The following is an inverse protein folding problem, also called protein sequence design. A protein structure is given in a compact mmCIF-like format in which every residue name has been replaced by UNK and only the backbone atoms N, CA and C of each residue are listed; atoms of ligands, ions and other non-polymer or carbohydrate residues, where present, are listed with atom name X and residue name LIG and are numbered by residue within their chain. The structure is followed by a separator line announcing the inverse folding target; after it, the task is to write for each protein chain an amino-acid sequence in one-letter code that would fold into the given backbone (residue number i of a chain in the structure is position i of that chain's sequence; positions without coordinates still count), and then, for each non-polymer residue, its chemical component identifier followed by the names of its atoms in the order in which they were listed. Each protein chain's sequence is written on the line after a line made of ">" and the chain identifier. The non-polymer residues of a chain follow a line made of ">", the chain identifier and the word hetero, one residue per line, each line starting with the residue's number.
data_IF_187444205066
#
_entry.id   IF_187444205066
#
_cell.length_a   1.000
_cell.length_b   1.000
_cell.length_c   1.000
_cell.angle_alpha   90.00
_cell.angle_beta   90.00
_cell.angle_gamma   90.00
#
_symmetry.space_group_name_H-M   'P 1'
#
loop_
_entity.id
_entity.type
_entity.pdbx_description
1 polymer ?
#
# COMPACT_ATOMS: atom_id res chain seq x y z
N UNK A 1 14.89 -25.37 -13.43
CA UNK A 1 15.50 -24.19 -13.60
C UNK A 1 14.41 -23.18 -13.45
N UNK A 2 15.28 -21.90 -12.69
CA UNK A 2 14.32 -20.64 -12.31
C UNK A 2 14.27 -19.91 -13.51
N UNK A 3 13.15 -20.51 -14.09
CA UNK A 3 12.93 -19.64 -15.43
C UNK A 3 11.14 -19.40 -15.48
N UNK A 4 10.76 -18.99 -15.84
CA UNK A 4 10.50 -17.23 -15.91
C UNK A 4 11.58 -16.88 -14.38
N UNK A 5 12.44 -15.87 -14.55
CA UNK A 5 12.91 -15.07 -13.13
C UNK A 5 11.47 -13.82 -13.31
N UNK A 6 11.38 -13.46 -11.70
CA UNK A 6 10.01 -12.76 -11.62
C UNK A 6 9.03 -13.46 -11.43
N UNK A 7 8.68 -15.12 -12.05
CA UNK A 7 7.40 -15.54 -11.48
C UNK A 7 7.38 -15.90 -10.17
N UNK A 8 6.36 -15.53 -9.51
CA UNK A 8 6.49 -15.48 -7.90
C UNK A 8 5.58 -16.34 -7.96
N UNK A 9 4.89 -16.86 -8.64
CA UNK A 9 3.29 -17.99 -8.35
C UNK A 9 3.95 -19.72 -9.29
N UNK A 10 5.16 -19.35 -9.79
CA UNK A 10 5.39 -20.64 -10.55
C UNK A 10 4.86 -21.41 -11.75
N UNK A 11 3.73 -20.36 -12.70
CA UNK A 11 3.02 -20.38 -13.59
C UNK A 11 3.31 -20.09 -14.86
N UNK A 12 4.81 -20.15 -15.24
CA UNK A 12 5.11 -20.01 -16.26
C UNK A 12 5.11 -18.53 -16.89
N UNK A 13 4.35 -17.88 -16.61
CA UNK A 13 3.92 -16.40 -16.87
C UNK A 13 4.40 -15.03 -16.23
N UNK A 14 5.17 -14.36 -17.05
CA UNK A 14 5.51 -12.83 -16.25
C UNK A 14 4.48 -12.33 -16.36
N UNK A 15 3.52 -11.53 -15.25
CA UNK A 15 2.70 -10.91 -15.13
C UNK A 15 2.59 -9.52 -13.96
N UNK A 16 1.50 -8.54 -13.87
CA UNK A 16 1.59 -7.53 -13.18
C UNK A 16 1.27 -7.93 -11.78
N UNK A 17 0.18 -9.78 -11.75
CA UNK A 17 0.16 -10.34 -10.50
C UNK A 17 1.48 -11.09 -9.83
N UNK A 18 2.73 -11.50 -10.21
CA UNK A 18 4.00 -11.77 -9.88
C UNK A 18 4.62 -10.50 -9.03
N UNK A 19 4.38 -9.44 -9.59
CA UNK A 19 4.85 -8.27 -8.92
C UNK A 19 3.82 -7.69 -7.49
N UNK A 20 2.55 -8.44 -7.96
CA UNK A 20 1.66 -8.01 -6.51
C UNK A 20 1.85 -9.20 -5.11
N UNK A 21 2.46 -10.63 -5.59
CA UNK A 21 2.41 -11.28 -4.75
C UNK A 21 4.02 -11.19 -4.25
N UNK A 22 5.24 -10.87 -5.02
CA UNK A 22 6.12 -10.19 -4.30
C UNK A 22 6.25 -9.03 -2.97
N UNK A 23 4.99 -8.54 -3.31
CA UNK A 23 4.97 -7.22 -2.67
C UNK A 23 4.43 -7.15 -1.45
N UNK A 24 3.33 -8.30 -1.47
CA UNK A 24 2.59 -9.43 0.06
C UNK A 24 3.49 -10.03 0.60
N UNK A 25 4.57 -10.75 -0.13
CA UNK A 25 5.53 -11.42 0.69
C UNK A 25 6.51 -10.68 2.06
N UNK A 26 7.13 -9.42 1.42
CA UNK A 26 7.24 -8.42 2.20
C UNK A 26 6.63 -7.98 3.41
N UNK A 27 5.27 -7.73 3.30
CA UNK A 27 4.45 -7.76 4.28
C UNK A 27 4.21 -8.97 5.00
N UNK A 28 3.60 -10.02 4.57
CA UNK A 28 2.98 -11.31 5.00
C UNK A 28 4.21 -11.93 4.86
N UNK A 29 5.20 -12.45 5.29
CA UNK A 29 6.17 -13.47 5.19
C UNK A 29 5.84 -15.17 5.00
N UNK A 30 6.25 -15.59 4.38
CA UNK A 30 5.33 -17.22 4.09
C UNK A 30 4.55 -17.25 3.18
N UNK A 31 4.01 -15.79 2.43
CA UNK A 31 3.04 -15.81 1.19
C UNK A 31 3.38 -16.99 0.01
N UNK A 32 4.82 -16.66 0.25
CA UNK A 32 5.54 -17.70 -1.08
C UNK A 32 6.50 -18.70 -0.29
N UNK A 33 6.43 -19.47 -1.10
CA UNK A 33 7.56 -20.73 -0.78
C UNK A 33 9.46 -20.28 -1.38
N UNK A 34 9.78 -21.15 -1.06
CA UNK A 34 11.15 -20.78 -1.45
C UNK A 34 11.88 -21.12 -3.10
N UNK A 35 11.59 -21.39 -3.16
CA UNK A 35 11.43 -21.28 -4.74
C UNK A 35 11.14 -20.34 -5.34
N UNK A 36 9.17 -20.11 -5.05
CA UNK A 36 8.99 -18.50 -5.53
C UNK A 36 9.58 -17.38 -4.69
N UNK A 37 10.02 -17.28 -4.16
CA UNK A 37 10.87 -16.18 -3.41
C UNK A 37 12.46 -16.38 -3.74
N UNK A 38 12.73 -17.51 -4.26
CA UNK A 38 13.88 -16.74 -4.95
C UNK A 38 13.71 -16.64 -6.21
N UNK A 39 12.43 -16.89 -6.90
CA UNK A 39 12.17 -16.64 -8.33
C UNK A 39 11.94 -15.02 -8.56
N UNK A 40 11.50 -14.29 -7.59
CA UNK A 40 10.87 -13.22 -6.87
C UNK A 40 12.31 -12.44 -6.98
N UNK A 41 13.07 -12.71 -6.06
CA UNK A 41 14.30 -11.95 -5.70
C UNK A 41 15.16 -11.50 -7.02
N UNK A 42 14.28 -10.19 -8.04
CA UNK A 42 15.15 -10.23 -9.27
C UNK A 42 16.20 -9.15 -9.09
N UNK A 43 16.65 -8.45 -8.17
CA UNK A 43 17.94 -7.37 -7.94
C UNK A 43 19.01 -7.73 -7.90
N UNK A 44 20.05 -7.07 -7.86
CA UNK A 44 21.50 -7.10 -7.70
C UNK A 44 22.10 -7.61 -6.34
N UNK A 45 21.50 -7.20 -5.45
CA UNK A 45 21.51 -7.55 -3.97
C UNK A 45 21.63 -8.76 -3.30
N UNK A 46 22.45 -9.33 -2.64
CA UNK A 46 22.60 -10.83 -2.36
C UNK A 46 21.42 -11.47 -1.92
N UNK A 47 21.61 -12.76 -2.70
CA UNK A 47 20.35 -13.85 -1.76
C UNK A 47 19.56 -13.74 -0.59
N UNK A 48 20.54 -13.18 0.53
CA UNK A 48 20.22 -13.49 1.82
C UNK A 48 19.76 -12.09 2.43
N UNK A 49 19.18 -10.76 1.54
CA UNK A 49 18.80 -10.03 1.76
C UNK A 49 17.53 -9.63 1.66
N UNK A 50 17.02 -11.04 1.18
CA UNK A 50 15.43 -11.21 0.71
C UNK A 50 14.68 -10.38 -0.08
N UNK A 51 13.43 -10.16 -0.79
CA UNK A 51 12.47 -10.01 -1.56
C UNK A 51 12.23 -8.34 -0.57
N UNK A 52 12.54 -7.43 -1.52
CA UNK A 52 11.61 -6.21 -1.29
C UNK A 52 11.13 -5.26 -2.33
N UNK A 53 10.19 -3.96 -1.92
CA UNK A 53 9.33 -3.88 -2.55
C UNK A 53 10.40 -3.24 -4.27
N UNK A 54 11.45 -3.29 -4.46
CA UNK A 54 12.43 -2.86 -5.31
C UNK A 54 12.27 -4.03 -6.72
N UNK A 55 11.86 -5.07 -6.26
CA UNK A 55 12.23 -6.86 -6.94
C UNK A 55 10.73 -6.42 -7.27
N UNK A 56 9.43 -6.19 -6.65
CA UNK A 56 8.25 -5.95 -7.48
C UNK A 56 8.29 -5.17 -8.61
N UNK A 57 8.63 -3.75 -8.52
CA UNK A 57 8.77 -2.51 -9.22
C UNK A 57 10.09 -3.27 -10.73
N UNK A 58 10.93 -3.99 -10.19
CA UNK A 58 11.50 -4.47 -11.26
C UNK A 58 10.67 -5.77 -12.23
N UNK A 59 9.96 -6.51 -11.55
CA UNK A 59 8.82 -7.14 -12.26
C UNK A 59 7.88 -6.70 -13.61
N UNK A 60 7.44 -5.13 -12.77
CA UNK A 60 6.62 -4.70 -13.40
C UNK A 60 7.23 -3.58 -14.65
N UNK A 61 8.40 -3.58 -14.46
CA UNK A 61 9.42 -3.04 -15.36
C UNK A 61 9.54 -3.73 -16.73
N UNK A 62 9.74 -4.83 -16.42
CA UNK A 62 10.00 -5.72 -17.27
C UNK A 62 8.69 -6.41 -17.94
N UNK A 63 7.83 -6.59 -17.69
CA UNK A 63 5.99 -6.62 -17.94
C UNK A 63 6.12 -5.54 -19.10
N UNK A 64 6.47 -4.44 -18.70
CA UNK A 64 5.80 -2.73 -19.81
C UNK A 64 7.22 -2.56 -20.51
N UNK A 65 8.40 -3.77 -20.57
CA UNK A 65 9.29 -3.19 -21.39
C UNK A 65 10.21 -2.30 -20.92
N UNK A 66 10.20 -1.74 -20.19
CA UNK A 66 11.49 -1.07 -19.76
C UNK A 66 12.82 -1.48 -19.45
N UNK A 67 12.80 -2.56 -18.96
CA UNK A 67 14.14 -3.45 -18.86
C UNK A 67 13.42 -5.11 -19.88
N UNK A 68 14.69 -4.83 -20.23
CA UNK A 68 14.65 -6.44 -21.38
C UNK A 68 15.28 -7.77 -20.66
N UNK A 69 15.71 -7.39 -19.26
CA UNK A 69 16.56 -8.30 -18.64
C UNK A 69 16.61 -7.99 -17.02
N UNK A 70 16.11 -8.76 -16.27
CA UNK A 70 16.50 -8.03 -14.72
C UNK A 70 17.81 -8.02 -14.08
N UNK A 71 18.58 -7.30 -13.31
CA UNK A 71 19.59 -6.88 -12.93
C UNK A 71 20.59 -7.80 -12.13
N UNK A 72 19.49 -9.44 -11.54
CA UNK A 72 19.68 -10.55 -11.21
C UNK A 72 20.62 -11.38 -11.86
N UNK A 73 19.82 -11.24 -12.96
CA UNK A 73 20.82 -11.48 -14.54
C UNK A 73 22.17 -11.08 -14.93
N UNK A 74 22.22 -9.83 -14.10
CA UNK A 74 23.88 -9.51 -14.75
C UNK A 74 24.87 -10.30 -14.23
N UNK A 75 25.88 -9.97 -15.21
CA UNK A 75 27.33 -10.63 -14.34
C UNK A 75 27.68 -10.10 -13.54
N UNK A 76 27.30 -8.81 -13.19
CA UNK A 76 27.67 -8.12 -11.58
C UNK A 76 26.75 -8.34 -10.53
N UNK A 77 26.08 -8.94 -10.72
CA UNK A 77 24.45 -9.40 -8.84
C UNK A 77 25.59 -10.64 -8.28
N UNK A 78 25.28 -9.49 -7.10
CA UNK A 78 25.96 -10.82 -6.19
C UNK A 78 24.87 -11.70 -6.06
N UNK A 79 23.72 -11.95 -5.93
CA UNK A 79 22.91 -12.91 -6.10
C UNK A 79 23.39 -14.19 -7.27
N UNK A 80 24.57 -14.29 -8.07
CA UNK A 80 25.13 -15.52 -8.81
C UNK A 80 26.89 -15.39 -8.65
N UNK A 81 27.59 -16.77 -8.89
CA UNK A 81 28.92 -16.39 -8.54
C UNK A 81 30.39 -16.11 -9.63
N UNK A 82 30.98 -15.42 -9.85
CA UNK A 82 32.25 -15.22 -10.46
C UNK A 82 31.39 -13.21 -11.55
N UNK A 83 32.87 -13.18 -11.69
CA UNK A 83 33.16 -11.85 -11.31
C UNK A 83 33.07 -10.51 -11.96
N UNK A 84 32.65 -9.55 -11.63
CA UNK A 84 33.20 -7.81 -11.84
C UNK A 84 33.24 -7.46 -12.88
N UNK A 85 32.95 -5.81 -13.07
CA UNK A 85 32.23 -4.87 -11.63
C UNK A 85 31.21 -4.05 -12.72
N UNK A 86 30.33 -3.60 -12.49
CA UNK A 86 29.43 -2.04 -12.40
C UNK A 86 28.02 -2.20 -13.25
N UNK A 87 26.93 -2.10 -12.36
CA UNK A 87 25.99 -1.17 -12.83
C UNK A 87 25.43 -0.71 -11.45
N UNK A 88 25.22 1.03 -12.15
CA UNK A 88 25.15 2.15 -10.74
C UNK A 88 23.71 1.38 -10.20
N UNK A 89 23.31 1.80 -9.09
CA UNK A 89 22.38 2.19 -8.12
C UNK A 89 21.90 3.42 -8.36
N UNK A 90 20.73 3.61 -8.77
CA UNK A 90 20.54 5.06 -8.26
C UNK A 90 19.42 5.12 -7.19
N UNK A 91 19.65 5.22 -5.86
CA UNK A 91 19.82 5.43 -4.75
C UNK A 91 19.06 7.04 -5.10
N UNK A 92 18.11 7.45 -4.95
CA UNK A 92 17.82 8.57 -4.81
C UNK A 92 18.74 9.38 -3.32
N UNK A 93 20.29 10.59 -3.93
CA UNK A 93 21.00 10.78 -2.95
C UNK A 93 20.89 11.70 -1.55
N UNK A 94 19.69 11.91 -1.99
CA UNK A 94 19.13 13.05 -0.89
C UNK A 94 17.63 12.60 -0.98
N UNK A 95 16.34 11.76 -0.29
CA UNK A 95 15.26 11.98 0.00
C UNK A 95 14.98 12.53 0.98
N UNK A 96 14.32 14.21 1.10
CA UNK A 96 13.97 15.30 2.25
C UNK A 96 12.07 14.87 1.94
N UNK A 97 11.99 14.16 3.10
CA UNK A 97 10.42 13.58 3.52
C UNK A 97 10.22 14.52 4.50
N UNK A 98 8.73 15.22 4.08
CA UNK A 98 7.71 16.05 5.58
C UNK A 98 6.71 15.24 5.23
N UNK A 99 6.31 15.05 6.41
CA UNK A 99 4.78 14.98 7.33
C UNK A 99 4.04 16.06 7.09
N UNK A 100 3.00 16.32 5.99
CA UNK A 100 2.12 17.41 5.92
C UNK A 100 0.95 16.95 6.70
N UNK A 101 0.15 18.36 7.59
CA UNK A 101 -1.42 18.20 8.01
C UNK A 101 -1.98 18.76 6.91
N UNK A 102 -3.12 17.75 6.10
CA UNK A 102 -4.38 18.72 5.20
C UNK A 102 -5.30 18.50 6.13
N UNK A 103 -6.69 19.16 5.20
CA UNK A 103 -8.03 19.06 5.72
C UNK A 103 -8.40 17.56 5.84
N UNK A 104 -8.24 16.89 7.06
CA UNK A 104 -8.73 14.94 7.64
C UNK A 104 -7.84 13.91 7.25
N UNK A 105 -6.78 14.58 6.83
CA UNK A 105 -5.46 13.30 6.36
C UNK A 105 -3.92 13.96 6.72
N UNK A 106 -3.24 13.01 6.84
CA UNK A 106 -1.33 13.09 7.11
C UNK A 106 -1.06 12.63 5.66
N UNK A 107 -0.32 13.84 5.00
CA UNK A 107 0.51 13.37 3.44
C UNK A 107 2.07 13.51 4.13
N UNK A 108 2.40 12.69 3.72
CA UNK A 108 3.31 11.94 3.29
C UNK A 108 3.77 12.70 2.31
N UNK A 109 5.01 13.90 1.62
CA UNK A 109 5.44 14.67 1.50
C UNK A 109 6.71 14.41 0.62
N UNK A 110 7.38 14.14 -0.05
CA UNK A 110 8.59 14.28 -0.89
C UNK A 110 8.83 15.59 -1.67
N UNK A 111 10.14 16.31 -1.13
CA UNK A 111 10.32 17.24 -2.42
C UNK A 111 11.45 17.44 -3.10
N UNK A 112 11.73 16.05 -3.53
CA UNK A 112 11.93 15.32 -4.89
C UNK A 112 11.48 14.13 -4.87
N UNK A 113 11.15 13.87 -5.95
CA UNK A 113 10.45 12.22 -6.44
C UNK A 113 11.02 11.82 -7.16
N UNK A 114 11.70 12.28 -8.08
CA UNK A 114 12.57 11.87 -9.44
C UNK A 114 13.46 10.43 -8.94
N UNK A 115 13.20 9.43 -9.86
CA UNK A 115 13.81 8.02 -9.29
C UNK A 115 13.19 7.08 -8.53
N UNK A 116 11.63 7.36 -7.97
CA UNK A 116 11.30 6.58 -7.15
C UNK A 116 10.29 6.02 -8.01
N UNK A 117 10.27 4.30 -7.81
CA UNK A 117 9.92 3.67 -8.41
C UNK A 117 8.85 2.59 -7.19
N UNK A 118 9.83 2.42 -6.00
CA UNK A 118 9.85 1.32 -5.09
C UNK A 118 9.74 2.14 -3.01
N UNK A 119 9.05 1.56 -2.78
CA UNK A 119 9.14 2.18 -1.44
C UNK A 119 8.63 1.22 0.02
N UNK A 120 9.34 1.22 1.32
CA UNK A 120 8.69 0.59 2.10
C UNK A 120 9.33 1.84 3.67
N UNK A 121 8.08 1.92 3.71
CA UNK A 121 7.59 2.82 4.96
C UNK A 121 7.21 2.40 6.45
N UNK A 122 7.68 2.40 7.39
CA UNK A 122 6.90 2.29 8.63
C UNK A 122 6.88 3.77 9.40
N UNK A 123 5.54 3.52 9.55
CA UNK A 123 4.88 5.14 10.67
C UNK A 123 4.41 4.26 11.87
N UNK A 124 5.07 4.79 13.13
CA UNK A 124 4.04 4.59 14.45
C UNK A 124 3.05 6.12 14.87
N UNK A 125 2.09 5.58 16.37
CA UNK A 125 1.42 6.77 16.27
C UNK A 125 0.14 6.77 15.11
N UNK A 126 0.23 5.62 14.29
CA UNK A 126 -0.74 5.76 12.84
C UNK A 126 -1.85 4.64 13.07
N UNK A 127 -3.27 4.61 13.45
CA UNK A 127 -3.86 3.55 13.04
C UNK A 127 -5.06 3.83 11.98
N UNK A 128 -4.67 4.62 11.11
CA UNK A 128 -5.45 5.10 10.11
C UNK A 128 -5.28 4.31 8.83
N UNK A 129 -6.09 4.62 7.55
CA UNK A 129 -5.98 3.95 6.24
C UNK A 129 -4.74 4.75 5.27
N UNK A 130 -3.89 4.20 4.83
CA UNK A 130 -3.59 4.71 3.69
C UNK A 130 -4.13 4.92 2.44
N UNK A 131 -4.07 5.86 1.76
CA UNK A 131 -4.80 6.30 0.19
C UNK A 131 -3.78 6.84 -0.94
N UNK A 132 -3.17 5.78 -1.65
CA UNK A 132 -1.75 7.04 -2.25
C UNK A 132 -2.05 7.68 -3.26
N UNK A 133 -1.64 8.83 -2.83
CA UNK A 133 -2.20 10.51 -3.63
C UNK A 133 -2.49 9.95 -5.32
N UNK A 134 -3.52 10.95 -6.04
CA UNK A 134 -4.25 10.74 -7.38
C UNK A 134 -3.21 10.56 -8.59
N UNK A 135 -1.67 11.39 -8.36
CA UNK A 135 -0.56 11.09 -8.93
C UNK A 135 0.78 10.02 -9.08
N UNK A 136 0.31 8.63 -8.58
CA UNK A 136 0.77 7.27 -8.14
C UNK A 136 -0.24 6.43 -8.29
N UNK A 137 -1.74 6.87 -8.97
CA UNK A 137 -2.62 5.84 -9.36
C UNK A 137 -2.42 4.29 -9.92
N UNK A 138 -1.24 4.33 -10.89
CA UNK A 138 -0.40 3.14 -11.34
C UNK A 138 0.38 2.49 -10.50
N UNK A 139 0.80 2.28 -9.65
CA UNK A 139 1.39 2.06 -8.64
C UNK A 139 0.46 0.60 -7.38
N UNK A 140 1.33 -0.11 -7.77
CA UNK A 140 0.80 -0.82 -6.77
C UNK A 140 1.08 -0.48 -5.13
N UNK A 141 -0.08 -0.64 -4.26
CA UNK A 141 -0.04 -0.18 -2.87
C UNK A 141 -0.79 -1.24 -2.02
N UNK A 142 0.11 -1.99 -1.11
CA UNK A 142 -0.16 -2.55 0.01
C UNK A 142 0.12 -1.93 1.39
N UNK A 143 -0.35 -2.52 2.13
CA UNK A 143 -0.51 -1.70 3.71
C UNK A 143 -1.24 -2.74 4.49
N UNK A 144 -0.23 -2.94 6.26
CA UNK A 144 -0.22 -3.91 7.21
C UNK A 144 -0.50 -2.42 8.58
N UNK A 145 -1.24 -2.66 9.24
CA UNK A 145 -1.26 -2.51 10.55
C UNK A 145 -0.60 -3.29 11.51
N UNK A 146 0.31 -2.51 12.00
CA UNK A 146 1.42 -3.10 13.18
C UNK A 146 0.90 -2.64 14.61
N UNK A 147 0.86 -2.95 15.70
CA UNK A 147 0.28 -2.95 17.39
C UNK A 147 1.12 -1.05 17.58
N UNK A 148 1.69 -0.26 17.04
CA UNK A 148 1.21 0.92 17.42
C UNK A 148 1.80 1.70 16.03
N UNK A 149 0.90 1.54 14.55
CA UNK A 149 1.38 1.58 13.40
C UNK A 149 0.68 1.09 11.97
N UNK A 150 1.46 1.25 11.12
CA UNK A 150 1.14 1.14 9.71
C UNK A 150 2.65 0.53 8.93
N UNK A 151 2.79 -0.53 8.63
CA UNK A 151 3.92 -0.92 7.11
C UNK A 151 2.94 -0.26 6.14
N UNK A 152 4.15 0.30 5.42
CA UNK A 152 3.66 0.33 3.90
C UNK A 152 4.53 0.03 2.45
N UNK A 153 4.18 -0.41 2.14
CA UNK A 153 5.09 -1.17 0.51
C UNK A 153 4.04 -0.33 -0.93
N UNK A 154 5.00 0.30 -1.62
CA UNK A 154 4.92 0.32 -2.59
C UNK A 154 5.88 -0.05 -3.74
N UNK A 155 4.94 -0.52 -5.44
CA UNK A 155 5.72 -0.79 -6.20
C UNK A 155 4.95 0.03 -7.83
N UNK A 156 6.02 0.59 -8.73
CA UNK A 156 5.55 0.96 -9.74
C UNK A 156 6.43 0.94 -11.06
N UNK A 157 5.81 0.23 -12.13
CA UNK A 157 6.64 0.61 -13.45
C UNK A 157 7.78 1.95 -13.91
N UNK A 158 7.23 2.99 -13.69
CA UNK A 158 7.81 3.95 -14.17
C UNK A 158 8.43 4.60 -12.74
N UNK A 159 9.35 5.49 -12.99
CA UNK A 159 9.94 6.55 -11.89
C UNK A 159 8.87 7.90 -11.73
N UNK A 160 8.64 8.40 -10.52
CA UNK A 160 7.66 9.59 -10.44
C UNK A 160 8.81 10.55 -10.76
N UNK A 161 7.99 11.73 -10.79
CA UNK A 161 9.03 12.81 -11.15
C UNK A 161 8.02 14.50 -10.53
N UNK A 162 9.10 15.67 -9.63
CA UNK A 162 9.44 16.56 -9.13
C UNK A 162 8.81 16.02 -8.08
N UNK A 163 8.85 17.16 -7.20
CA UNK A 163 7.77 17.35 -5.65
C UNK A 163 6.57 16.69 -5.69
N UNK A 164 6.45 16.23 -4.69
CA UNK A 164 4.71 15.86 -4.51
C UNK A 164 4.17 14.92 -3.27
N UNK A 165 3.16 14.42 -3.32
CA UNK A 165 2.66 13.84 -1.81
C UNK A 165 2.66 12.06 -2.57
N UNK A 166 3.66 11.52 -2.34
CA UNK A 166 3.75 9.98 -1.64
C UNK A 166 2.56 9.46 -1.19
N UNK A 167 1.98 10.09 0.07
CA UNK A 167 0.58 8.73 0.79
C UNK A 167 -0.46 10.23 1.60
N UNK A 168 -1.68 9.71 1.85
CA UNK A 168 -2.48 10.06 1.99
C UNK A 168 -2.63 9.11 3.53
N UNK A 169 -2.84 9.26 4.59
CA UNK A 169 -3.03 8.91 5.82
C UNK A 169 -3.89 9.60 6.48
N UNK A 170 -5.49 8.56 6.28
CA UNK A 170 -6.75 9.36 7.00
C UNK A 170 -6.48 8.50 8.49
N UNK A 171 -7.10 8.72 9.02
CA UNK A 171 -7.38 7.68 10.53
C UNK A 171 -6.47 8.22 11.64
N UNK A 172 -5.88 9.49 11.05
CA UNK A 172 -4.67 9.92 12.09
C UNK A 172 -4.93 10.64 13.28
N UNK A 173 -4.28 9.49 14.62
CA UNK A 173 -5.06 9.96 15.80
C UNK A 173 -4.31 11.39 16.41
N UNK A 174 -4.71 12.08 17.48
CA UNK A 174 -4.00 13.51 17.83
C UNK A 174 -2.55 12.55 18.64
N UNK A 175 -1.82 11.80 18.59
CA UNK A 175 -0.72 11.26 18.77
C UNK A 175 0.35 11.79 18.22
N UNK A 176 1.61 11.69 18.48
CA UNK A 176 2.84 11.90 17.49
C UNK A 176 2.96 10.80 16.46
N UNK A 177 3.36 11.06 15.00
CA UNK A 177 3.46 10.36 14.59
C UNK A 177 4.99 10.58 14.11
N UNK A 178 5.64 9.23 14.23
CA UNK A 178 7.15 8.91 13.57
C UNK A 178 7.11 7.84 12.49
N UNK A 179 7.77 8.21 11.39
CA UNK A 179 8.24 7.69 10.44
C UNK A 179 9.76 6.69 10.73
N UNK A 180 9.88 5.57 11.10
CA UNK A 180 10.78 5.07 11.87
C UNK A 180 11.38 4.09 10.92
N UNK A 181 10.81 3.94 9.35
CA UNK A 181 11.47 3.29 8.23
C UNK A 181 10.95 4.38 7.23
N UNK A 182 11.95 4.25 6.00
CA UNK A 182 11.63 4.64 4.93
C UNK A 182 13.27 4.29 4.08
N UNK A 183 12.80 3.22 3.05
CA UNK A 183 13.52 2.93 1.85
C UNK A 183 12.78 3.25 1.07
N UNK A 184 13.45 3.10 0.07
CA UNK A 184 12.92 3.30 -1.58
C UNK A 184 14.11 3.05 -2.72
N UNK A 185 13.63 2.64 -3.43
CA UNK A 185 14.86 1.05 -4.30
C UNK A 185 16.01 0.87 -4.01
N UNK A 186 15.48 -0.14 -2.47
CA UNK A 186 16.55 -0.83 -2.28
C UNK A 186 17.84 -0.02 -1.36
N UNK A 187 17.42 1.93 -1.45
CA UNK A 187 18.30 2.85 -0.38
C UNK A 187 17.26 2.59 0.59
N UNK A 188 18.59 3.04 2.04
CA UNK A 188 17.62 3.60 3.22
C UNK A 188 18.01 4.77 3.17
N UNK A 189 17.04 5.86 3.60
CA UNK A 189 17.26 7.44 3.87
C UNK A 189 17.27 7.30 5.00
N UNK A 190 18.33 7.47 5.94
CA UNK A 190 18.41 7.50 7.36
C UNK A 190 17.54 8.79 7.39
N UNK A 191 16.47 8.89 8.72
CA UNK A 191 15.87 9.95 9.11
C UNK A 191 15.17 9.26 9.55
N UNK A 192 15.33 9.38 11.12
CA UNK A 192 14.54 9.49 11.98
C UNK A 192 14.13 11.04 12.44
N UNK A 193 12.51 11.24 11.50
CA UNK A 193 12.19 12.29 11.67
C UNK A 193 10.78 12.52 12.69
N UNK A 194 10.55 12.65 14.35
CA UNK A 194 9.43 13.12 14.65
C UNK A 194 8.87 14.10 14.33
N UNK A 195 7.53 14.35 14.13
CA UNK A 195 6.94 15.46 13.85
C UNK A 195 5.73 15.54 14.74
N UNK A 196 5.97 16.73 15.36
CA UNK A 196 4.79 17.06 16.11
C UNK A 196 3.36 17.65 15.91
N UNK A 197 2.28 16.88 15.88
CA UNK A 197 1.39 17.05 15.35
C UNK A 197 0.06 17.86 16.37
N UNK A 198 0.03 19.24 15.72
CA UNK A 198 -0.90 20.28 15.88
C UNK A 198 -2.57 19.61 15.62
N UNK A 199 -3.25 18.95 16.27
CA UNK A 199 -4.16 18.48 16.11
C UNK A 199 -5.61 19.50 15.59
N UNK A 200 -5.91 19.03 14.41
CA UNK A 200 -7.32 20.03 14.22
C UNK A 200 -8.14 18.16 13.82
N UNK A 201 -9.40 18.58 14.75
CA UNK A 201 -10.64 18.11 14.10
C UNK A 201 -10.39 17.84 12.56
N UNK A 202 -10.81 16.70 11.88
CA UNK A 202 -11.66 16.76 10.78
C UNK A 202 -12.47 17.78 10.25
N UNK A 203 -12.14 18.74 9.14
CA UNK A 203 -12.89 20.03 9.01
C UNK A 203 -14.02 19.52 8.18
N UNK A 204 -13.96 18.40 7.08
CA UNK A 204 -15.13 17.59 6.17
C UNK A 204 -15.54 16.18 6.77
N UNK A 205 -16.41 15.97 6.19
CA UNK A 205 -16.78 14.40 6.11
C UNK A 205 -16.07 14.25 4.84
N UNK A 206 -15.94 12.51 4.97
CA UNK A 206 -15.34 11.66 3.77
C UNK A 206 -15.05 10.22 4.33
N UNK A 207 -15.45 9.29 2.97
CA UNK A 207 -15.65 8.18 2.87
C UNK A 207 -14.25 7.41 2.19
N UNK A 208 -13.29 6.69 2.64
CA UNK A 208 -12.23 6.37 2.18
C UNK A 208 -12.28 5.12 1.45
N UNK A 209 -11.44 5.07 0.26
CA UNK A 209 -11.25 3.42 -0.27
C UNK A 209 -10.72 2.45 1.07
N UNK A 210 -11.30 1.38 0.66
CA UNK A 210 -10.81 0.19 1.10
C UNK A 210 -9.93 -0.62 0.97
N UNK A 211 -8.92 -0.99 2.45
CA UNK A 211 -8.09 -1.36 2.11
C UNK A 211 -8.05 -2.60 2.71
N UNK A 212 -7.22 -3.93 2.97
CA UNK A 212 -6.71 -3.62 1.59
C UNK A 212 -8.20 -3.72 0.11
N UNK A 213 -7.77 -3.63 -1.19
CA UNK A 213 -8.54 -4.14 -2.14
C UNK A 213 -7.98 -4.12 -3.52
N UNK A 214 -8.02 -5.87 -3.84
CA UNK A 214 -8.62 -6.36 -3.87
C UNK A 214 -8.52 -7.13 -2.40
N UNK A 215 -9.39 -7.84 -1.57
CA UNK A 215 -9.28 -8.46 -0.40
C UNK A 215 -9.66 -9.56 -0.01
N UNK A 216 -9.16 -10.66 1.08
CA UNK A 216 -9.44 -12.01 1.15
C UNK A 216 -9.63 -12.34 2.79
N UNK A 217 -10.44 -12.38 3.52
CA UNK A 217 -11.76 -12.01 3.28
C UNK A 217 -12.17 -10.81 4.10
N UNK A 218 -10.75 -9.84 4.61
CA UNK A 218 -11.75 -9.06 5.25
C UNK A 218 -10.80 -7.78 4.32
N UNK A 219 -11.55 -6.61 5.23
CA UNK A 219 -11.03 -5.60 4.97
C UNK A 219 -11.27 -4.61 5.49
N UNK A 220 -10.83 -3.31 5.36
CA UNK A 220 -11.14 -1.59 6.61
C UNK A 220 -11.89 -0.71 5.14
N UNK A 221 -12.86 -0.10 6.18
CA UNK A 221 -13.49 0.94 5.63
C UNK A 221 -12.92 2.26 6.36
N UNK A 222 -12.51 3.27 5.62
CA UNK A 222 -12.25 4.39 6.67
C UNK A 222 -13.07 5.72 6.78
N UNK A 223 -13.55 6.38 7.49
CA UNK A 223 -14.20 7.65 6.96
C UNK A 223 -14.18 8.81 8.16
N UNK A 224 -14.36 10.17 7.58
CA UNK A 224 -14.02 11.15 8.59
C UNK A 224 -15.28 11.58 8.90
N UNK A 225 -15.70 12.26 9.63
CA UNK A 225 -16.83 12.90 10.32
C UNK A 225 -16.37 14.35 10.83
N UNK A 226 -16.89 15.77 10.32
CA UNK A 226 -16.61 16.94 10.34
C UNK A 226 -17.10 17.39 12.12
N UNK A 227 -18.56 17.04 12.57
CA UNK A 227 -18.82 17.03 13.46
C UNK A 227 -19.67 15.92 14.23
N UNK A 228 -20.30 15.50 15.53
CA UNK A 228 -20.83 14.68 15.75
C UNK A 228 -21.97 14.32 15.17
N UNK A 229 -22.49 13.14 14.62
CA UNK A 229 -23.85 13.12 13.71
C UNK A 229 -23.54 11.87 13.38
N UNK A 230 -24.72 11.03 13.06
CA UNK A 230 -25.88 10.38 13.04
C UNK A 230 -25.12 9.20 11.51
N UNK A 231 -24.09 8.76 11.76
CA UNK A 231 -23.75 7.54 10.82
C UNK A 231 -24.21 6.21 10.54
N UNK A 232 -24.57 6.22 8.93
CA UNK A 232 -24.69 4.36 8.40
C UNK A 232 -24.07 4.41 7.13
N UNK A 233 -22.95 3.13 7.91
CA UNK A 233 -22.08 2.16 6.81
C UNK A 233 -22.51 1.22 6.44
N UNK A 234 -23.34 1.07 5.06
CA UNK A 234 -23.68 -0.80 4.37
C UNK A 234 -23.12 -0.86 3.57
N UNK A 235 -22.59 -2.05 3.26
CA UNK A 235 -22.20 -2.66 2.04
C UNK A 235 -23.69 -3.48 0.94
N UNK A 236 -23.56 -3.35 -0.06
CA UNK A 236 -24.39 -3.78 -0.84
C UNK A 236 -23.61 -4.49 -1.89
N UNK A 237 -24.51 -5.13 -2.62
CA UNK A 237 -24.22 -5.85 -3.80
C UNK A 237 -24.27 -5.07 -5.08
N UNK A 238 -24.04 -5.16 -6.58
CA UNK A 238 -24.27 -5.11 -7.81
C UNK A 238 -25.81 -4.58 -8.11
N UNK A 239 -26.55 -5.59 -7.75
CA UNK A 239 -27.70 -5.34 -8.20
C UNK A 239 -28.52 -4.36 -6.57
N UNK A 240 -27.73 -3.88 -6.03
CA UNK A 240 -28.18 -3.06 -5.02
C UNK A 240 -28.56 -3.39 -4.07
N UNK A 241 -29.16 -4.30 -3.73
CA UNK A 241 -29.67 -5.33 -2.46
C UNK A 241 -28.15 -5.43 -1.06
N UNK A 242 -28.63 -4.91 0.13
CA UNK A 242 -28.28 -4.84 1.32
C UNK A 242 -27.82 -6.15 1.73
N UNK A 243 -25.96 -6.01 2.18
CA UNK A 243 -25.36 -7.50 2.02
C UNK A 243 -25.15 -6.97 3.66
N UNK A 244 -24.73 -5.78 3.94
CA UNK A 244 -24.48 -5.68 5.56
C UNK A 244 -24.21 -4.53 5.86
N UNK A 245 -24.97 -4.13 7.44
CA UNK A 245 -24.67 -3.19 8.08
C UNK A 245 -23.56 -3.35 8.85
N UNK A 246 -22.55 -1.69 8.99
CA UNK A 246 -21.27 -2.46 9.26
C UNK A 246 -21.25 -0.82 10.52
N UNK A 247 -22.08 -0.01 10.42
CA UNK A 247 -22.21 0.79 11.28
C UNK A 247 -23.54 1.48 11.16
N UNK A 248 -24.29 1.88 12.18
CA UNK A 248 -25.69 2.23 12.50
C UNK A 248 -25.62 2.96 13.48
N UNK A 249 -25.16 4.22 13.96
CA UNK A 249 -24.90 5.12 15.49
C UNK A 249 -24.63 6.36 14.82
N UNK A 250 -24.56 6.92 16.15
CA UNK A 250 -24.23 8.14 16.12
C UNK A 250 -22.58 8.67 16.48
N UNK A 251 -21.87 8.79 16.07
CA UNK A 251 -20.39 8.94 15.95
C UNK A 251 -19.76 10.57 16.26
N UNK A 252 -18.90 10.91 17.48
CA UNK A 252 -17.99 11.90 17.44
C UNK A 252 -17.08 12.36 16.56
N UNK A 253 -17.17 13.63 16.45
CA UNK A 253 -16.49 14.31 14.95
C UNK A 253 -15.38 13.46 15.29
N UNK A 254 -14.24 13.33 13.66
CA UNK A 254 -13.14 12.68 13.90
C UNK A 254 -13.17 11.34 13.18
N UNK A 255 -12.56 10.44 12.66
CA UNK A 255 -11.92 9.85 12.17
C UNK A 255 -12.07 8.24 12.83
N UNK A 256 -13.02 7.71 12.07
CA UNK A 256 -13.18 6.16 12.15
C UNK A 256 -13.11 5.02 11.14
N UNK A 257 -13.08 3.86 11.43
CA UNK A 257 -12.99 3.08 10.54
C UNK A 257 -14.08 1.80 11.08
N UNK A 258 -13.86 0.83 9.66
CA UNK A 258 -14.91 -0.36 9.86
C UNK A 258 -14.38 -1.32 9.35
N UNK A 259 -14.78 -2.15 9.90
CA UNK A 259 -13.48 -3.82 9.36
C UNK A 259 -15.42 -4.50 8.76
N UNK A 260 -14.89 -4.97 7.82
CA UNK A 260 -15.79 -5.86 6.72
C UNK A 260 -15.11 -7.36 6.56
N UNK A 261 -15.86 -8.40 7.20
CA UNK A 261 -14.87 -9.81 6.87
C UNK A 261 -15.74 -10.62 6.05
N UNK A 262 -16.41 -10.08 4.70
CA UNK A 262 -17.26 -10.67 3.34
C UNK A 262 -18.36 -11.84 4.13
N UNK A 263 -19.29 -11.46 5.28
CA UNK A 263 -20.42 -12.10 5.48
C UNK A 263 -21.29 -10.74 5.60
N UNK A 264 -22.73 -11.07 4.78
CA UNK A 264 -23.78 -10.74 5.13
C UNK A 264 -24.68 -10.21 6.50
N UNK A 265 -25.40 -9.80 6.36
CA UNK A 265 -26.40 -9.48 7.89
C UNK A 265 -26.35 -10.53 8.76
N UNK A 266 -26.73 -12.19 8.39
CA UNK A 266 -26.89 -13.32 8.72
C UNK A 266 -25.93 -14.14 9.22
N UNK A 267 -24.78 -13.71 8.94
CA UNK A 267 -22.93 -13.95 9.42
C UNK A 267 -22.68 -15.02 8.36
N UNK A 268 -23.10 -14.97 7.20
CA UNK A 268 -23.19 -15.64 5.96
C UNK A 268 -22.03 -15.30 5.09
N UNK A 269 -21.07 -15.89 4.47
CA UNK A 269 -19.91 -15.69 3.87
C UNK A 269 -20.65 -15.23 2.66
N UNK A 270 -20.24 -14.35 1.82
CA UNK A 270 -20.91 -14.14 0.32
C UNK A 270 -20.07 -14.17 -0.44
N UNK A 271 -20.18 -14.51 -1.67
CA UNK A 271 -19.19 -15.26 -2.77
C UNK A 271 -18.18 -14.16 -3.40
N UNK A 272 -16.89 -13.90 -4.09
CA UNK A 272 -16.11 -12.98 -4.84
C UNK A 272 -17.09 -12.26 -5.99
N UNK A 273 -16.61 -11.16 -5.71
CA UNK A 273 -17.17 -10.20 -6.88
C UNK A 273 -16.94 -8.74 -5.99
N UNK A 274 -17.81 -8.03 -7.03
CA UNK A 274 -17.77 -6.49 -6.83
C UNK A 274 -18.17 -5.84 -5.76
N UNK A 275 -18.17 -5.22 -4.72
CA UNK A 275 -19.43 -4.88 -3.91
C UNK A 275 -18.96 -3.18 -3.74
N UNK A 276 -20.41 -2.46 -3.10
CA UNK A 276 -20.32 -1.02 -3.18
C UNK A 276 -20.65 -0.75 -2.06
N UNK A 277 -19.87 -0.42 -1.31
CA UNK A 277 -20.71 0.98 0.07
C UNK A 277 -20.77 1.81 0.11
N UNK A 278 -21.80 2.55 0.97
CA UNK A 278 -22.21 3.67 0.94
C UNK A 278 -21.88 4.02 2.70
N UNK A 279 -21.90 5.23 2.69
CA UNK A 279 -21.74 5.78 4.16
C UNK A 279 -22.94 7.05 3.93
N UNK A 280 -23.52 7.29 4.80
CA UNK A 280 -24.31 8.48 5.32
C UNK A 280 -24.22 9.20 6.49
N UNK A 281 -23.94 10.30 6.61
CA UNK A 281 -23.28 11.43 7.53
C UNK A 281 -24.54 12.35 7.75
N UNK A 282 -25.50 12.90 8.28
CA UNK A 282 -26.39 13.86 8.22
C UNK A 282 -26.73 14.13 6.30
N UNK A 283 -26.31 15.50 6.15
CA UNK A 283 -26.27 15.92 4.37
C UNK A 283 -24.98 14.86 3.88
N UNK A 284 -23.87 14.46 4.17
CA UNK A 284 -23.36 14.04 3.16
C UNK A 284 -23.64 12.66 3.08
N UNK A 285 -23.54 11.90 1.75
CA UNK A 285 -23.42 10.53 0.87
C UNK A 285 -22.27 10.39 0.19
N UNK A 286 -21.59 9.35 0.49
CA UNK A 286 -21.04 8.48 -0.85
C UNK A 286 -20.36 7.46 -1.11
N UNK A 287 -20.31 6.98 -1.73
CA UNK A 287 -20.45 5.44 -2.32
C UNK A 287 -18.85 5.36 -3.40
N UNK A 288 -18.49 3.60 -2.45
CA UNK A 288 -17.34 3.73 -2.95
C UNK A 288 -17.57 2.07 -3.13
N UNK A 289 -16.52 1.10 -4.17
CA UNK A 289 -16.58 0.26 -5.06
C UNK A 289 -15.20 -0.50 -4.16
N UNK A 290 -15.83 -1.87 -3.99
CA UNK A 290 -14.25 -2.90 -3.57
C UNK A 290 -14.82 -3.76 -4.09
N UNK A 291 -13.71 -4.92 -4.14
CA UNK A 291 -13.42 -6.30 -4.72
C UNK A 291 -12.69 -7.02 -3.70
N UNK A 292 -14.13 -8.49 -3.55
CA UNK A 292 -14.36 -9.60 -2.37
C UNK A 292 -13.15 -10.61 -3.43
N UNK A 293 -12.36 -10.87 -3.28
CA UNK A 293 -11.10 -12.19 -3.59
C UNK A 293 -10.90 -13.11 -2.92
N UNK A 294 -11.13 -14.52 -3.53
CA UNK A 294 -11.09 -15.93 -2.65
C UNK A 294 -11.22 -16.95 -3.47
#
# INVERSE_FOLDING_TARGET
>A
MLNPWGDADDNEQLQAFDAALTLLEVLFPATLNGLEELAANVDSDPVGTGINPFDASLILQHRVGIISSFPVQAATSTNHPQPNPGSPKPAPQQLALSLRTNNGYLSVWAEERDQIVSGDLLLEGVEGQVVMSDELGDFLLASQSIDDGLRIVFAGAEAMSGPGELLRIHGVGSGNVHLTRALFNNGSIEGQTTFERASRAPVAFALHANAPNPFNPETTIGFELASSTGVRLEVFDLLGQKVRTLVAQTLPAGSHQALWDGRNDAGIQVGSGVYVYRLEAGAFAQTRRMMLVK
#
